data_IF_071406565390
#
_entry.id   IF_071406565390
#
_cell.length_a   1.000
_cell.length_b   1.000
_cell.length_c   1.000
_cell.angle_alpha   90.00
_cell.angle_beta   90.00
_cell.angle_gamma   90.00
#
_symmetry.space_group_name_H-M   'P 1'
#
loop_
_entity.id
_entity.type
_entity.pdbx_description
1 polymer ?
#
# COMPACT_ATOMS: atom_id res chain seq x y z
N UNK A 1 13.19 20.24 0.78
CA UNK A 1 12.29 20.88 0.09
C UNK A 1 11.48 20.62 -0.75
N UNK A 2 9.98 20.93 -0.03
CA UNK A 2 8.56 21.11 0.14
C UNK A 2 8.14 22.36 -1.24
N UNK A 3 7.76 21.90 -1.81
CA UNK A 3 7.07 22.47 -3.64
C UNK A 3 5.79 23.40 -2.94
N UNK A 4 5.48 24.09 -4.20
CA UNK A 4 4.95 25.07 -3.94
C UNK A 4 2.88 24.68 -4.48
N UNK A 5 1.93 25.02 -3.27
CA UNK A 5 0.47 24.33 -3.51
C UNK A 5 0.76 22.91 -2.15
N UNK A 6 1.83 22.16 -1.67
CA UNK A 6 1.99 20.81 -1.10
C UNK A 6 0.78 21.57 0.53
N UNK A 7 0.32 20.58 1.02
CA UNK A 7 -0.78 20.34 1.99
C UNK A 7 0.02 19.40 2.97
N UNK A 8 0.29 19.31 3.78
CA UNK A 8 0.57 18.77 5.23
C UNK A 8 0.02 18.60 6.54
N UNK A 9 -0.90 17.64 6.56
CA UNK A 9 -1.97 17.79 7.77
C UNK A 9 -1.23 17.73 9.09
N UNK A 10 -1.79 17.31 10.05
CA UNK A 10 -1.15 17.33 11.69
C UNK A 10 -0.67 16.22 11.51
N UNK A 11 0.40 16.22 12.27
CA UNK A 11 1.18 15.06 12.90
C UNK A 11 2.09 14.37 11.50
N UNK A 12 2.58 15.15 10.08
CA UNK A 12 2.85 14.72 9.56
C UNK A 12 4.59 14.34 10.25
N UNK A 13 5.45 13.84 9.80
CA UNK A 13 6.84 13.14 9.99
C UNK A 13 7.64 13.55 8.77
N UNK A 14 8.77 14.38 8.39
CA UNK A 14 9.38 14.12 7.20
C UNK A 14 10.39 14.59 7.69
N UNK A 15 11.56 12.86 7.13
CA UNK A 15 12.61 12.88 7.44
C UNK A 15 13.69 13.67 7.07
N UNK A 16 14.95 13.38 6.76
CA UNK A 16 16.30 13.85 6.46
C UNK A 16 16.38 13.86 5.04
N UNK A 17 16.64 14.78 4.09
CA UNK A 17 16.83 14.89 2.67
C UNK A 17 15.77 14.49 1.96
N UNK A 18 14.35 14.21 2.22
CA UNK A 18 12.95 14.59 2.00
C UNK A 18 12.93 15.23 0.87
N UNK A 19 12.70 14.92 -0.49
CA UNK A 19 11.38 16.05 -1.37
C UNK A 19 10.33 15.68 -1.80
N UNK A 20 9.83 16.99 -1.28
CA UNK A 20 8.37 16.57 -2.28
C UNK A 20 8.40 17.88 -3.08
N UNK A 21 7.59 17.48 -4.12
CA UNK A 21 6.89 17.77 -5.06
C UNK A 21 5.93 19.13 -5.08
N UNK A 22 5.11 19.20 -6.46
CA UNK A 22 4.06 20.42 -6.13
C UNK A 22 2.85 19.86 -6.02
N UNK A 23 1.74 20.33 -5.11
CA UNK A 23 1.27 20.25 -5.12
C UNK A 23 0.32 18.89 -4.46
N UNK A 24 1.12 18.38 -3.65
CA UNK A 24 0.94 16.83 -2.87
C UNK A 24 0.15 16.87 -1.84
N UNK A 25 -0.27 16.00 -1.80
CA UNK A 25 -1.24 15.90 -0.42
C UNK A 25 -0.84 14.96 0.55
N UNK A 26 -0.72 15.09 1.46
CA UNK A 26 -0.08 14.24 2.88
C UNK A 26 -0.99 14.21 4.07
N UNK A 27 -1.73 13.05 4.32
CA UNK A 27 -2.83 13.21 5.59
C UNK A 27 -2.09 12.93 6.99
N UNK A 28 -3.21 13.46 7.85
CA UNK A 28 -2.54 12.95 9.35
C UNK A 28 -1.92 12.23 9.42
N UNK A 29 -0.79 12.07 10.57
CA UNK A 29 0.28 10.79 10.79
C UNK A 29 1.12 9.67 10.14
N UNK A 30 1.33 11.01 8.91
CA UNK A 30 2.13 10.14 8.02
C UNK A 30 3.58 10.23 8.02
N UNK A 31 4.49 9.12 7.78
CA UNK A 31 5.74 9.37 8.30
C UNK A 31 6.07 9.39 6.99
N UNK A 32 7.32 10.00 6.72
CA UNK A 32 8.46 9.66 5.66
C UNK A 32 9.68 9.63 6.09
N UNK A 33 10.29 8.44 6.22
CA UNK A 33 11.65 8.10 6.81
C UNK A 33 12.58 8.74 5.01
N UNK A 34 14.03 8.74 5.75
CA UNK A 34 15.25 9.61 5.22
C UNK A 34 15.20 9.42 3.39
N UNK A 35 15.46 10.41 3.11
CA UNK A 35 15.86 10.44 1.72
C UNK A 35 14.66 10.35 0.43
N UNK A 36 13.43 10.03 1.10
CA UNK A 36 12.41 9.92 -0.05
C UNK A 36 12.13 10.92 -0.65
N UNK A 37 11.41 10.73 -2.19
CA UNK A 37 11.27 11.51 -3.01
C UNK A 37 9.60 11.20 -2.97
N UNK A 38 8.89 12.50 -3.23
CA UNK A 38 7.20 12.20 -3.92
C UNK A 38 7.36 13.70 -4.65
N UNK A 39 6.84 13.22 -5.71
CA UNK A 39 6.50 13.65 -6.81
C UNK A 39 5.54 14.37 -7.26
N UNK A 40 5.13 15.22 -7.90
CA UNK A 40 4.08 16.49 -8.14
C UNK A 40 2.66 15.70 -8.11
N UNK A 41 1.70 16.60 -7.54
CA UNK A 41 0.12 15.80 -7.07
C UNK A 41 0.28 14.70 -6.97
N UNK A 42 0.90 14.09 -6.12
CA UNK A 42 0.83 12.43 -5.20
C UNK A 42 -0.45 13.07 -4.17
N UNK A 43 -0.76 11.86 -3.66
CA UNK A 43 -1.95 12.10 -2.65
C UNK A 43 -1.53 10.64 -1.50
N UNK A 44 -1.39 11.18 -0.19
CA UNK A 44 -0.93 9.69 0.39
C UNK A 44 -1.94 10.14 1.65
N UNK A 45 -2.68 9.35 2.27
CA UNK A 45 -3.45 9.27 2.64
C UNK A 45 -2.91 9.22 4.33
N UNK A 46 -3.80 8.89 5.33
CA UNK A 46 -3.08 8.96 6.83
C UNK A 46 -2.91 7.92 7.33
N UNK A 47 -1.91 7.84 8.12
CA UNK A 47 -0.87 6.80 9.06
C UNK A 47 -0.26 5.82 7.87
N UNK A 48 0.39 6.55 6.99
CA UNK A 48 1.22 5.76 6.06
C UNK A 48 2.35 5.98 6.51
N UNK A 49 3.20 4.40 6.34
CA UNK A 49 4.43 4.62 6.52
C UNK A 49 5.48 4.49 5.49
N UNK A 50 5.92 5.40 5.35
CA UNK A 50 7.21 5.46 3.80
C UNK A 50 8.54 5.26 4.37
N UNK A 51 9.23 4.09 3.58
CA UNK A 51 10.38 3.74 4.10
C UNK A 51 11.68 4.14 3.30
N UNK A 52 12.71 4.28 3.91
CA UNK A 52 13.83 5.14 3.59
C UNK A 52 14.43 4.78 2.03
N UNK A 53 14.31 5.86 1.24
CA UNK A 53 14.80 6.24 -0.27
C UNK A 53 13.64 5.59 -1.05
N UNK A 54 12.25 5.27 -0.70
CA UNK A 54 11.40 5.03 -1.39
C UNK A 54 10.90 6.52 -2.27
N UNK A 55 10.68 6.19 -3.45
CA UNK A 55 9.80 7.20 -4.42
C UNK A 55 8.20 7.13 -4.61
N UNK A 56 7.61 8.13 -5.01
CA UNK A 56 6.39 7.95 -4.96
C UNK A 56 6.34 9.00 -5.99
N UNK A 57 5.94 8.66 -7.67
CA UNK A 57 5.56 9.12 -8.64
C UNK A 57 4.62 9.95 -8.79
N UNK A 58 4.88 10.68 -9.73
CA UNK A 58 3.47 12.02 -9.52
C UNK A 58 1.80 11.41 -9.66
N UNK A 59 1.29 11.77 -9.33
CA UNK A 59 -0.16 11.70 -9.44
C UNK A 59 -0.23 9.95 -8.94
N UNK A 60 0.44 9.75 -7.98
CA UNK A 60 0.27 8.44 -7.54
C UNK A 60 -0.72 8.30 -6.11
N UNK A 61 -1.16 7.45 -5.76
CA UNK A 61 -2.31 7.65 -4.75
C UNK A 61 -1.93 6.53 -3.97
N UNK A 62 -1.54 6.93 -2.40
CA UNK A 62 -0.93 6.02 -1.18
C UNK A 62 -2.58 6.06 -0.25
N UNK A 63 -3.13 4.53 0.00
CA UNK A 63 -4.45 4.58 0.97
C UNK A 63 -4.01 4.52 2.01
N UNK A 64 -4.71 5.40 2.94
CA UNK A 64 -4.13 5.28 3.99
C UNK A 64 -4.10 3.59 5.27
N UNK A 65 -3.18 4.31 5.88
CA UNK A 65 -2.45 3.13 6.40
C UNK A 65 -1.20 1.99 5.78
N UNK A 66 -1.40 1.89 4.61
CA UNK A 66 -0.38 1.32 4.04
C UNK A 66 0.84 1.53 3.89
N UNK A 67 1.96 0.50 3.76
CA UNK A 67 3.07 0.56 4.10
C UNK A 67 4.00 0.57 2.79
N UNK A 68 4.69 1.70 2.88
CA UNK A 68 5.87 1.56 1.96
C UNK A 68 7.02 1.14 2.13
N UNK A 69 7.65 -0.31 1.23
CA UNK A 69 8.89 -0.63 1.78
C UNK A 69 10.27 0.23 1.82
N UNK A 70 11.34 -0.44 2.23
CA UNK A 70 12.45 0.89 1.78
C UNK A 70 12.54 0.86 -0.15
N UNK A 71 13.16 1.78 -0.43
CA UNK A 71 13.88 2.07 -1.81
C UNK A 71 12.48 1.91 -3.07
N UNK A 72 11.18 1.23 -2.64
CA UNK A 72 9.82 0.82 -3.23
C UNK A 72 9.84 2.39 -4.19
N UNK A 73 9.69 2.16 -5.40
CA UNK A 73 8.93 2.59 -6.51
C UNK A 73 8.05 2.95 -6.71
N UNK A 74 6.95 3.28 -5.89
CA UNK A 74 5.49 3.09 -6.41
C UNK A 74 5.38 4.50 -8.02
N UNK A 75 4.84 3.61 -8.67
CA UNK A 75 4.53 4.36 -10.29
C UNK A 75 3.40 5.48 -10.30
N UNK A 76 3.88 6.54 -11.41
CA UNK A 76 2.81 7.33 -11.70
C UNK A 76 1.20 7.05 -12.25
N UNK A 77 0.91 7.40 -10.91
CA UNK A 77 -0.91 7.55 -11.31
C UNK A 77 -1.21 5.91 -10.97
N UNK A 78 -0.75 5.36 -10.03
CA UNK A 78 -0.42 4.26 -9.44
C UNK A 78 -1.41 3.98 -8.51
N UNK A 79 -2.27 3.70 -7.87
CA UNK A 79 -3.24 3.63 -6.35
C UNK A 79 -3.03 2.09 -5.95
N UNK A 80 -2.44 2.45 -4.86
CA UNK A 80 -1.86 1.36 -3.80
C UNK A 80 -2.46 1.31 -2.49
N UNK A 81 -2.54 -0.05 -2.07
CA UNK A 81 -3.01 -0.18 -0.63
C UNK A 81 -2.25 -0.98 -0.15
N UNK A 82 -2.79 -1.45 1.65
CA UNK A 82 -2.15 -2.57 1.93
C UNK A 82 -0.58 -2.27 2.63
N UNK A 83 -0.37 -2.95 3.22
CA UNK A 83 1.34 -3.45 3.62
C UNK A 83 1.63 -4.59 3.94
N UNK A 84 2.66 -4.89 2.87
CA UNK A 84 3.12 -3.99 2.04
C UNK A 84 2.48 -3.75 0.85
N UNK A 85 2.47 -2.23 0.32
CA UNK A 85 1.39 -1.42 -0.40
C UNK A 85 1.97 -2.22 -1.88
N UNK A 86 0.31 -2.77 -2.40
CA UNK A 86 -0.08 -2.96 -3.90
C UNK A 86 -1.11 -2.74 -4.68
N UNK A 87 -1.09 -2.81 -5.66
CA UNK A 87 -2.42 -2.41 -6.53
C UNK A 87 -3.83 -2.98 -5.73
N UNK A 88 -4.74 -1.50 -5.52
CA UNK A 88 -6.08 -1.69 -5.18
C UNK A 88 -6.97 -2.82 -5.14
N UNK A 89 -6.95 -3.29 -6.47
CA UNK A 89 -7.70 -4.23 -6.88
C UNK A 89 -6.69 -5.31 -6.54
N UNK A 90 -5.44 -5.57 -6.70
CA UNK A 90 -4.96 -6.57 -6.46
C UNK A 90 -5.46 -6.80 -4.13
N UNK A 91 -5.19 -5.51 -3.80
CA UNK A 91 -5.26 -6.13 -1.93
C UNK A 91 -6.73 -6.23 -2.08
N UNK A 92 -8.04 -5.64 -2.52
CA UNK A 92 -9.32 -6.29 -2.59
C UNK A 92 -9.19 -7.59 -2.83
N UNK A 93 -8.92 -7.95 -3.88
CA UNK A 93 -8.87 -9.70 -4.18
C UNK A 93 -8.33 -10.36 -2.90
N UNK A 94 -7.30 -9.97 -2.53
CA UNK A 94 -6.74 -10.80 -1.71
C UNK A 94 -7.63 -11.18 -0.38
N UNK A 95 -7.51 -10.11 0.14
CA UNK A 95 -8.64 -9.60 1.53
C UNK A 95 -10.01 -10.27 0.71
N UNK A 96 -10.81 -10.21 -0.09
CA UNK A 96 -11.93 -11.12 -0.18
C UNK A 96 -11.55 -12.87 -0.72
N UNK A 97 -10.57 -13.07 -0.85
CA UNK A 97 -10.14 -14.55 -0.74
C UNK A 97 -9.68 -15.16 0.58
N UNK A 98 -8.83 -14.25 1.24
CA UNK A 98 -8.60 -14.61 2.87
C UNK A 98 -10.01 -14.96 4.06
N UNK A 99 -11.06 -13.61 3.69
CA UNK A 99 -12.43 -14.37 4.21
C UNK A 99 -13.12 -15.59 3.78
N UNK A 100 -12.69 -15.69 2.28
CA UNK A 100 -13.18 -17.31 2.15
C UNK A 100 -12.41 -18.55 2.58
N UNK A 101 -11.41 -18.69 2.52
CA UNK A 101 -10.35 -19.80 3.37
C UNK A 101 -11.26 -20.62 4.12
N UNK A 102 -12.13 -19.78 5.12
CA UNK A 102 -12.35 -21.13 6.09
C UNK A 102 -13.23 -21.69 5.20
N UNK A 103 -14.04 -21.42 4.63
CA UNK A 103 -14.85 -22.25 3.44
C UNK A 103 -14.21 -23.12 2.70
N UNK A 104 -13.05 -22.45 1.53
CA UNK A 104 -12.40 -23.18 0.97
C UNK A 104 -11.74 -24.20 1.53
N UNK A 105 -11.34 -24.15 3.25
CA UNK A 105 -10.86 -25.42 3.93
C UNK A 105 -11.55 -26.41 3.74
N UNK A 106 -13.14 -26.48 4.47
CA UNK A 106 -13.55 -27.25 4.40
C UNK A 106 -14.28 -28.24 2.88
N UNK A 107 -14.56 -27.23 1.71
CA UNK A 107 -14.24 -27.72 0.62
C UNK A 107 -12.78 -28.79 0.05
N UNK A 108 -12.04 -28.35 0.48
CA UNK A 108 -11.12 -29.29 0.13
C UNK A 108 -10.80 -30.46 1.38
N UNK A 109 -11.07 -30.18 2.11
CA UNK A 109 -10.88 -31.64 3.26
C UNK A 109 -12.23 -32.60 2.53
N UNK A 110 -13.50 -31.88 2.12
CA UNK A 110 -14.61 -32.37 1.70
C UNK A 110 -14.14 -33.54 0.40
N UNK A 111 -13.54 -32.96 -0.22
CA UNK A 111 -13.06 -33.09 -1.86
C UNK A 111 -12.04 -34.39 -1.50
N UNK A 112 -10.87 -34.18 -0.94
CA UNK A 112 -9.75 -34.83 0.03
C UNK A 112 -10.74 -36.35 0.21
N UNK A 113 -11.76 -36.40 1.24
CA UNK A 113 -12.56 -37.39 1.59
C UNK A 113 -13.24 -38.43 0.22
N UNK A 114 -13.82 -37.50 -0.60
CA UNK A 114 -14.46 -38.00 -1.83
C UNK A 114 -13.49 -38.81 -2.79
N UNK A 115 -12.29 -38.26 -2.98
CA UNK A 115 -11.49 -38.85 -3.66
C UNK A 115 -10.80 -39.69 -3.25
N UNK A 116 -10.41 -40.00 -2.07
CA UNK A 116 -9.88 -40.87 -0.93
C UNK A 116 -11.16 -42.24 -1.39
N UNK A 117 -11.97 -42.14 -1.01
CA UNK A 117 -13.17 -43.26 -0.98
C UNK A 117 -13.51 -43.45 -2.48
N UNK A 118 -13.28 -42.88 -3.81
CA UNK A 118 -13.23 -43.31 -4.46
C UNK A 118 -11.79 -44.28 -5.40
N UNK A 119 -11.04 -43.82 -4.90
CA UNK A 119 -9.60 -44.60 -5.15
C UNK A 119 -9.90 -45.89 -4.35
N UNK A 120 -10.24 -45.92 -3.11
CA UNK A 120 -10.34 -47.24 -2.40
C UNK A 120 -11.62 -48.08 -3.01
N UNK A 121 -12.32 -47.74 -3.70
CA UNK A 121 -13.51 -48.75 -4.51
C UNK A 121 -12.76 -49.31 -5.71
#
# INVERSE_FOLDING_TARGET
>A
MIGEGTKLDNMVHIGHNCRIGRHVVIAAQTGLSGGVVVEDYAVIGGQVGIGDKARIQSRAVLGSGCGILTSKIVRAGEVVWGTPARPLKEYLTQLANLARLPEMRKELTELKRRLTKLEAA
#
